data_IF_777093020163
#
_entry.id   IF_777093020163
#
_cell.length_a   1.000
_cell.length_b   1.000
_cell.length_c   1.000
_cell.angle_alpha   90.00
_cell.angle_beta   90.00
_cell.angle_gamma   90.00
#
_symmetry.space_group_name_H-M   'P 1'
#
loop_
_entity.id
_entity.type
_entity.pdbx_description
1 polymer ?
#
# COMPACT_ATOMS: atom_id res chain seq x y z
N UNK A 1 -33.19 46.26 -1.48
CA UNK A 1 -31.86 45.78 -0.55
C UNK A 1 -31.67 45.63 0.58
N UNK A 2 -31.46 44.62 1.51
CA UNK A 2 -31.63 44.23 3.01
C UNK A 2 -30.42 45.21 3.74
N UNK A 3 -30.73 46.00 4.97
CA UNK A 3 -29.36 46.42 5.31
C UNK A 3 -28.44 45.51 5.65
N UNK A 4 -28.60 44.08 6.35
CA UNK A 4 -27.80 43.06 6.32
C UNK A 4 -26.58 42.59 5.30
N UNK A 5 -27.50 42.99 3.94
CA UNK A 5 -26.58 42.91 2.51
C UNK A 5 -25.52 43.85 2.22
N UNK A 6 -25.83 45.02 2.81
CA UNK A 6 -25.37 46.14 2.57
C UNK A 6 -24.08 45.94 3.77
N UNK A 7 -24.43 45.75 4.83
CA UNK A 7 -23.41 45.42 5.81
C UNK A 7 -22.46 44.32 4.87
N UNK A 8 -22.97 43.51 5.09
CA UNK A 8 -21.64 42.18 4.34
C UNK A 8 -20.82 42.68 3.17
N UNK A 9 -21.76 43.58 2.24
CA UNK A 9 -20.82 44.25 0.91
C UNK A 9 -19.56 44.98 1.04
N UNK A 10 -20.11 45.77 2.58
CA UNK A 10 -18.87 46.67 3.01
C UNK A 10 -17.66 45.89 3.69
N UNK A 11 -18.16 44.68 4.66
CA UNK A 11 -17.20 44.29 5.15
C UNK A 11 -16.33 43.41 4.42
N UNK A 12 -16.64 42.66 3.08
CA UNK A 12 -16.10 42.04 2.30
C UNK A 12 -14.75 43.17 1.66
N UNK A 13 -15.30 44.22 1.12
CA UNK A 13 -14.56 45.11 0.42
C UNK A 13 -13.23 45.42 1.33
N UNK A 14 -14.12 45.93 2.98
CA UNK A 14 -12.88 45.95 4.00
C UNK A 14 -11.75 45.58 4.08
N UNK A 15 -11.94 43.82 3.87
CA UNK A 15 -11.31 43.12 4.24
C UNK A 15 -10.30 42.01 2.88
N UNK A 16 -10.89 42.76 1.89
CA UNK A 16 -10.15 42.83 0.76
C UNK A 16 -9.34 43.53 0.51
N UNK A 17 -9.74 44.89 0.43
CA UNK A 17 -9.02 46.10 0.83
C UNK A 17 -8.03 46.07 1.57
N UNK A 18 -8.13 45.41 2.48
CA UNK A 18 -7.09 45.64 3.69
C UNK A 18 -6.02 44.90 3.28
N UNK A 19 -6.69 43.24 3.18
CA UNK A 19 -5.75 42.19 2.64
C UNK A 19 -4.59 42.88 1.16
N UNK A 20 -5.53 43.32 0.16
CA UNK A 20 -4.42 43.62 -0.51
C UNK A 20 -3.35 44.85 -0.60
N UNK A 21 -3.64 45.61 0.46
CA UNK A 21 -2.75 46.84 1.17
C UNK A 21 -2.00 46.45 1.78
N UNK A 22 -1.96 45.48 2.97
CA UNK A 22 -0.96 44.47 3.56
C UNK A 22 0.04 43.99 2.66
N UNK A 23 -0.40 43.72 1.30
CA UNK A 23 0.17 42.21 0.11
C UNK A 23 0.95 43.21 -0.30
N UNK A 24 0.63 44.49 -0.70
CA UNK A 24 1.64 45.32 -1.40
C UNK A 24 2.24 46.25 -0.72
N UNK A 25 2.48 46.53 0.83
CA UNK A 25 3.16 46.67 1.50
C UNK A 25 4.01 46.10 2.17
N UNK A 26 3.91 44.52 2.27
CA UNK A 26 5.13 43.54 3.15
C UNK A 26 5.56 42.39 2.17
N UNK A 27 5.18 42.35 0.82
CA UNK A 27 5.58 41.87 -0.10
C UNK A 27 6.63 42.40 -1.11
N UNK A 28 7.94 41.98 -1.17
CA UNK A 28 8.50 42.48 -1.91
C UNK A 28 8.70 41.93 -3.72
N UNK A 29 8.26 43.34 -4.05
CA UNK A 29 8.44 43.22 -5.91
C UNK A 29 8.76 41.81 -6.35
N UNK A 30 7.57 41.26 -7.14
CA UNK A 30 8.03 40.15 -7.66
C UNK A 30 9.10 40.40 -8.91
N UNK A 31 10.03 39.31 -8.42
CA UNK A 31 11.20 39.47 -9.68
C UNK A 31 10.48 39.92 -11.04
N UNK A 32 10.94 40.93 -12.28
CA UNK A 32 10.39 40.67 -13.33
C UNK A 32 10.88 39.99 -14.20
N UNK A 33 9.88 39.79 -14.54
CA UNK A 33 9.28 38.54 -15.13
C UNK A 33 10.37 38.40 -16.48
N UNK A 34 11.16 37.75 -16.62
CA UNK A 34 12.50 37.27 -17.70
C UNK A 34 11.26 37.53 -19.09
N UNK A 35 11.91 38.43 -19.61
CA UNK A 35 11.78 38.71 -21.10
C UNK A 35 11.69 37.09 -21.80
N UNK A 36 10.67 36.44 -22.19
CA UNK A 36 10.78 35.44 -22.88
C UNK A 36 11.21 36.28 -24.11
N UNK A 37 12.47 35.72 -24.81
CA UNK A 37 13.00 35.61 -26.00
C UNK A 37 11.74 35.74 -27.09
N UNK A 38 10.99 36.43 -27.48
CA UNK A 38 10.04 36.98 -28.67
C UNK A 38 10.36 36.64 -30.46
N UNK A 39 11.49 35.64 -30.44
CA UNK A 39 12.02 35.28 -31.53
C UNK A 39 12.29 33.58 -31.44
N UNK A 40 11.26 33.02 -30.98
CA UNK A 40 11.49 31.36 -31.41
C UNK A 40 10.04 30.87 -31.43
N UNK A 41 9.06 31.49 -32.63
CA UNK A 41 7.72 31.30 -32.99
C UNK A 41 7.47 31.90 -34.36
N UNK A 42 8.67 31.25 -35.18
CA UNK A 42 8.38 31.72 -36.68
C UNK A 42 9.31 31.48 -37.40
N UNK A 43 9.69 30.02 -37.37
CA UNK A 43 10.14 29.43 -39.15
C UNK A 43 10.95 27.85 -38.42
N UNK A 44 10.08 26.85 -38.57
CA UNK A 44 10.48 25.34 -38.88
C UNK A 44 8.67 24.17 -39.17
N UNK A 45 7.88 25.25 -39.31
CA UNK A 45 6.69 24.14 -40.54
C UNK A 45 8.19 24.07 -41.81
N UNK A 46 7.99 22.57 -42.79
CA UNK A 46 8.32 22.58 -43.22
C UNK A 46 10.06 21.90 -43.63
N UNK A 47 10.44 20.65 -42.73
CA UNK A 47 11.10 20.12 -43.61
C UNK A 47 11.56 18.50 -42.52
N UNK A 48 10.59 17.98 -43.13
CA UNK A 48 10.83 16.42 -42.19
C UNK A 48 9.58 15.01 -43.16
N UNK A 49 9.81 15.40 -44.62
CA UNK A 49 9.53 14.80 -45.11
C UNK A 49 10.29 14.60 -46.79
N UNK A 50 11.18 13.65 -46.35
CA UNK A 50 12.43 13.56 -47.37
C UNK A 50 13.19 12.77 -46.32
N UNK A 51 12.93 11.45 -46.25
CA UNK A 51 13.99 10.45 -45.97
C UNK A 51 13.78 8.72 -46.33
N UNK A 52 13.04 8.66 -46.09
CA UNK A 52 12.59 7.60 -47.08
C UNK A 52 12.05 7.55 -48.21
N UNK A 53 13.28 6.71 -49.34
CA UNK A 53 13.22 5.81 -50.24
C UNK A 53 14.36 6.90 -51.36
N UNK A 54 15.67 5.70 -51.28
CA UNK A 54 16.66 5.61 -52.41
C UNK A 54 17.89 4.84 -51.84
N UNK A 55 17.74 3.18 -51.63
CA UNK A 55 18.93 3.03 -51.65
C UNK A 55 18.40 1.40 -51.78
N UNK A 56 17.80 0.46 -52.80
CA UNK A 56 17.17 -0.07 -53.09
C UNK A 56 17.77 -0.61 -54.56
N UNK A 57 18.57 -0.98 -55.14
CA UNK A 57 19.40 -2.17 -56.15
C UNK A 57 20.30 -2.32 -56.37
N UNK A 58 21.37 -3.24 -55.83
CA UNK A 58 21.48 -4.25 -57.14
C UNK A 58 22.26 -5.10 -56.13
N UNK A 59 21.81 -6.51 -55.99
CA UNK A 59 22.10 -7.45 -56.20
C UNK A 59 23.73 -7.75 -56.27
N UNK A 60 23.77 -9.25 -55.56
CA UNK A 60 23.60 -10.26 -55.23
C UNK A 60 24.31 -11.33 -54.23
N UNK A 61 23.96 -12.75 -53.71
CA UNK A 61 24.32 -13.12 -52.85
C UNK A 61 25.95 -14.07 -53.49
N UNK A 62 26.72 -15.15 -53.02
CA UNK A 62 26.28 -16.27 -52.63
C UNK A 62 26.19 -16.19 -50.96
N UNK A 63 25.26 -17.87 -50.60
CA UNK A 63 25.52 -18.86 -49.62
C UNK A 63 26.40 -19.51 -49.05
N UNK A 64 26.69 -20.76 -48.37
CA UNK A 64 26.62 -20.04 -46.97
C UNK A 64 27.78 -21.13 -46.77
N UNK A 65 28.87 -20.68 -45.22
CA UNK A 65 29.63 -21.89 -44.82
C UNK A 65 29.68 -21.57 -43.38
N UNK A 66 29.41 -22.83 -42.87
CA UNK A 66 29.76 -22.98 -41.68
C UNK A 66 31.58 -23.31 -40.90
N UNK A 67 31.41 -22.16 -39.65
CA UNK A 67 31.90 -22.03 -38.56
C UNK A 67 32.08 -21.57 -37.29
N UNK A 68 31.64 -22.68 -36.38
CA UNK A 68 31.71 -23.03 -35.07
C UNK A 68 31.98 -21.58 -34.32
N UNK A 69 31.07 -21.58 -32.99
CA UNK A 69 31.24 -21.07 -31.40
C UNK A 69 32.02 -21.32 -30.96
N UNK A 70 32.80 -20.42 -30.15
CA UNK A 70 33.69 -20.86 -28.80
C UNK A 70 33.12 -21.37 -27.90
N UNK A 71 33.58 -22.70 -27.49
CA UNK A 71 32.69 -23.15 -26.31
C UNK A 71 33.49 -22.53 -25.27
N UNK A 72 32.76 -21.45 -24.27
CA UNK A 72 33.00 -20.96 -23.31
C UNK A 72 32.51 -22.08 -21.63
N UNK A 73 34.08 -22.21 -21.31
CA UNK A 73 33.57 -22.65 -19.79
C UNK A 73 32.60 -22.62 -18.78
N UNK A 74 31.87 -23.82 -18.32
CA UNK A 74 30.62 -23.84 -17.16
C UNK A 74 32.02 -23.66 -16.02
N UNK A 75 31.86 -22.60 -15.04
CA UNK A 75 32.20 -23.26 -13.80
C UNK A 75 31.53 -23.94 -13.04
N UNK A 76 32.47 -25.32 -12.66
CA UNK A 76 32.25 -26.22 -11.82
C UNK A 76 31.95 -25.66 -10.03
N UNK A 77 30.41 -25.79 -9.84
CA UNK A 77 29.64 -25.59 -8.42
C UNK A 77 29.80 -26.74 -8.29
N UNK A 78 30.64 -27.45 -6.88
CA UNK A 78 31.26 -28.66 -6.35
C UNK A 78 29.21 -28.94 -5.85
N UNK A 79 29.05 -30.00 -6.28
CA UNK A 79 27.92 -30.54 -5.43
C UNK A 79 28.01 -31.73 -4.35
N UNK A 80 28.55 -30.86 -3.43
CA UNK A 80 28.67 -31.45 -2.21
C UNK A 80 27.26 -30.59 -0.96
N UNK A 81 26.32 -30.54 -1.17
CA UNK A 81 25.45 -29.92 0.01
C UNK A 81 24.49 -30.81 -0.24
N UNK A 82 23.75 -31.13 1.02
CA UNK A 82 22.66 -32.41 1.22
C UNK A 82 21.49 -31.73 0.46
N UNK A 83 20.60 -32.17 -0.76
CA UNK A 83 19.69 -31.95 -1.25
C UNK A 83 18.85 -31.38 0.34
N UNK A 84 18.27 -29.92 0.10
CA UNK A 84 17.13 -29.60 1.12
C UNK A 84 15.79 -30.58 0.99
N UNK A 85 15.88 -31.51 1.40
CA UNK A 85 14.41 -32.41 1.87
C UNK A 85 13.11 -31.35 1.41
N UNK A 86 12.77 -31.37 0.16
CA UNK A 86 11.48 -30.94 -0.58
C UNK A 86 10.51 -31.44 -0.45
N UNK A 87 9.76 -30.49 0.61
CA UNK A 87 9.07 -30.38 1.26
C UNK A 87 7.73 -30.58 0.42
N UNK A 88 6.89 -31.39 0.11
CA UNK A 88 5.40 -31.24 -0.51
C UNK A 88 4.69 -30.62 -0.05
N UNK A 89 4.55 -29.57 -1.18
CA UNK A 89 3.40 -28.94 -0.51
C UNK A 89 1.88 -30.05 -0.11
N UNK A 90 1.83 -29.32 1.36
CA UNK A 90 0.46 -30.16 1.97
C UNK A 90 -0.83 -29.52 0.89
N UNK A 91 -1.66 -30.38 -0.16
CA UNK A 91 -2.38 -29.92 -0.75
C UNK A 91 -3.92 -29.79 0.27
N UNK A 92 -4.40 -28.32 0.31
CA UNK A 92 -5.15 -27.57 1.58
C UNK A 92 -4.62 -27.35 2.38
N UNK A 93 -3.44 -27.14 2.48
CA UNK A 93 -2.97 -25.81 3.29
C UNK A 93 -4.03 -24.77 3.40
N UNK A 94 -3.92 -24.33 5.12
CA UNK A 94 -4.73 -23.38 4.69
C UNK A 94 -4.21 -21.88 4.66
N UNK A 95 -4.43 -20.82 3.86
CA UNK A 95 -4.10 -19.67 3.27
C UNK A 95 -3.76 -18.95 4.69
N UNK A 96 -2.60 -18.45 4.73
CA UNK A 96 -1.82 -17.10 5.65
C UNK A 96 -1.74 -16.17 5.38
N UNK A 97 -1.66 -14.79 5.97
CA UNK A 97 -1.45 -13.79 5.70
C UNK A 97 0.21 -13.69 6.55
N UNK A 98 1.14 -12.93 5.79
CA UNK A 98 2.69 -13.00 6.36
C UNK A 98 3.07 -11.13 5.62
N UNK A 99 3.90 -10.51 7.09
CA UNK A 99 4.05 -9.40 6.96
C UNK A 99 5.65 -9.08 6.90
N UNK A 100 5.76 -8.62 5.84
CA UNK A 100 7.44 -8.17 5.31
C UNK A 100 7.30 -6.31 5.59
N UNK A 101 9.35 -6.17 5.77
CA UNK A 101 9.42 -4.88 6.47
C UNK A 101 9.00 -4.18 7.29
N UNK A 102 8.11 -2.75 7.27
CA UNK A 102 7.88 -2.68 8.64
C UNK A 102 7.35 -1.27 8.00
N UNK A 103 6.50 -0.77 8.40
CA UNK A 103 5.49 0.82 8.68
C UNK A 103 6.49 1.86 9.39
N UNK A 104 7.74 1.50 10.00
CA UNK A 104 7.97 2.89 10.72
C UNK A 104 9.24 3.31 9.80
N UNK A 105 9.14 4.49 9.62
CA UNK A 105 10.14 4.77 8.91
C UNK A 105 11.49 4.75 9.47
N UNK A 106 11.54 4.46 11.09
CA UNK A 106 13.38 4.73 11.70
C UNK A 106 13.75 3.18 11.36
N UNK A 107 13.18 2.32 10.82
CA UNK A 107 13.22 0.83 10.16
C UNK A 107 14.19 0.41 9.48
N UNK A 108 14.49 1.36 8.69
CA UNK A 108 15.13 1.52 7.24
C UNK A 108 14.52 0.94 6.15
N UNK A 109 13.51 -0.02 6.09
CA UNK A 109 12.01 0.04 5.46
C UNK A 109 12.09 0.90 4.67
N UNK A 110 11.80 0.55 3.37
CA UNK A 110 11.00 1.55 2.76
C UNK A 110 9.27 1.49 2.41
N UNK A 111 8.94 0.14 2.57
CA UNK A 111 7.32 -0.75 2.88
C UNK A 111 7.16 -1.48 3.44
N UNK A 112 5.94 -2.02 4.09
CA UNK A 112 5.69 -2.51 4.85
C UNK A 112 4.68 -3.39 3.66
N UNK A 113 4.70 -4.90 3.42
CA UNK A 113 4.18 -5.70 2.58
C UNK A 113 3.33 -6.67 3.22
N UNK A 114 1.70 -6.92 2.75
CA UNK A 114 1.30 -8.24 3.75
C UNK A 114 1.68 -9.04 1.81
N UNK A 115 1.66 -10.41 2.66
CA UNK A 115 1.96 -11.25 1.31
C UNK A 115 0.45 -12.60 1.84
N UNK A 116 -0.16 -13.30 0.95
CA UNK A 116 -1.13 -14.42 0.91
C UNK A 116 -0.01 -15.31 1.08
N UNK A 117 -0.34 -16.37 1.58
CA UNK A 117 0.56 -17.55 1.77
C UNK A 117 0.37 -18.23 -0.05
N UNK A 118 -0.93 -18.59 -0.33
CA UNK A 118 -1.77 -19.09 -0.89
C UNK A 118 -1.27 -17.97 -2.98
N UNK A 119 -0.38 -18.74 -3.52
CA UNK A 119 0.09 -18.06 -4.95
C UNK A 119 1.17 -16.89 -4.31
N UNK A 120 2.12 -16.88 -2.97
CA UNK A 120 2.80 -15.49 -2.06
C UNK A 120 2.11 -14.31 -3.08
N UNK A 121 0.78 -13.95 -3.27
CA UNK A 121 -0.17 -12.87 -3.67
C UNK A 121 -0.05 -11.64 -2.75
N UNK A 122 -0.04 -10.84 -3.20
CA UNK A 122 0.59 -9.27 -2.57
C UNK A 122 -0.67 -8.70 -2.21
N UNK A 123 -0.76 -8.80 -1.24
CA UNK A 123 -2.45 -8.19 -0.96
C UNK A 123 -2.15 -6.79 -0.36
N UNK A 124 -1.12 -6.40 0.02
CA UNK A 124 -0.75 -4.87 0.43
C UNK A 124 0.74 -4.65 0.66
N UNK A 125 0.65 -3.20 0.24
CA UNK A 125 2.19 -2.83 0.04
C UNK A 125 2.12 -1.13 0.24
N UNK A 126 2.20 -0.85 1.86
CA UNK A 126 2.49 0.55 2.36
C UNK A 126 3.66 0.98 2.69
N UNK A 127 4.04 2.35 2.30
CA UNK A 127 4.91 3.27 2.25
C UNK A 127 5.15 3.60 3.87
N UNK A 128 6.94 3.29 4.35
CA UNK A 128 6.74 3.72 5.64
C UNK A 128 7.09 4.83 5.89
N UNK A 129 7.10 5.81 5.09
CA UNK A 129 7.58 7.26 4.93
C UNK A 129 6.69 8.07 5.60
N UNK A 130 6.85 8.68 6.81
CA UNK A 130 6.19 9.72 7.53
C UNK A 130 5.46 10.65 6.28
N UNK A 131 6.51 10.96 5.07
CA UNK A 131 6.09 11.91 4.32
C UNK A 131 4.84 12.06 3.21
N UNK A 132 4.92 10.26 3.08
CA UNK A 132 3.39 9.71 2.03
C UNK A 132 2.01 9.27 2.98
N UNK A 133 1.36 9.98 3.29
CA UNK A 133 -0.02 9.57 3.78
C UNK A 133 -1.19 9.64 2.73
N UNK A 134 -2.09 9.03 2.88
CA UNK A 134 -3.27 8.77 1.94
C UNK A 134 -3.80 10.28 2.23
N UNK A 135 -4.40 11.17 1.23
CA UNK A 135 -5.01 11.85 1.09
C UNK A 135 -6.41 12.06 1.56
N UNK A 136 -6.81 11.50 0.58
CA UNK A 136 -8.39 10.90 0.77
C UNK A 136 -8.73 10.88 1.82
N UNK A 137 -8.13 9.62 2.59
CA UNK A 137 -8.49 8.76 3.82
C UNK A 137 -8.27 10.02 5.02
N UNK A 138 -9.23 10.33 5.35
CA UNK A 138 -9.22 11.43 7.36
C UNK A 138 -9.15 10.47 8.05
N UNK A 139 -9.60 8.89 7.99
CA UNK A 139 -9.59 8.34 9.42
C UNK A 139 -8.47 7.88 10.22
N UNK A 140 -8.75 7.44 11.33
CA UNK A 140 -7.71 6.76 12.26
C UNK A 140 -7.22 5.68 11.50
N UNK A 141 -6.17 5.30 11.25
CA UNK A 141 -5.72 4.06 11.01
C UNK A 141 -4.82 3.52 12.33
N UNK A 142 -5.25 1.90 12.26
CA UNK A 142 -4.47 1.34 13.16
C UNK A 142 -3.80 0.51 12.97
N UNK A 143 -4.36 -0.86 11.65
CA UNK A 143 -3.17 -1.34 10.98
C UNK A 143 -4.08 -2.51 9.64
N UNK A 144 -3.29 -2.85 9.18
CA UNK A 144 -4.11 -4.13 8.49
C UNK A 144 -4.22 -5.00 8.72
N UNK A 145 -5.04 -5.71 8.96
CA UNK A 145 -4.77 -6.75 10.52
C UNK A 145 -5.73 -8.13 9.83
N UNK A 146 -5.93 -8.31 8.20
CA UNK A 146 -6.67 -9.49 8.20
C UNK A 146 -7.03 -10.12 8.86
N UNK A 147 -8.56 -9.07 9.17
CA UNK A 147 -9.95 -9.41 9.96
C UNK A 147 -10.72 -10.76 9.78
N UNK A 148 -10.38 -11.68 10.03
CA UNK A 148 -11.28 -13.01 10.00
C UNK A 148 -12.26 -13.71 11.34
N UNK A 149 -14.04 -13.10 10.82
CA UNK A 149 -15.10 -14.04 11.83
C UNK A 149 -14.87 -15.04 12.43
N UNK A 150 -14.75 -15.06 13.91
CA UNK A 150 -14.94 -16.47 14.29
C UNK A 150 -16.36 -16.03 15.36
N UNK A 151 -16.07 -17.55 16.30
CA UNK A 151 -17.75 -17.67 16.74
C UNK A 151 -17.39 -16.38 18.13
N UNK A 152 -16.27 -16.56 18.84
CA UNK A 152 -15.62 -16.21 19.73
C UNK A 152 -15.32 -14.10 19.25
N UNK A 153 -15.25 -14.07 18.33
CA UNK A 153 -15.36 -12.37 18.13
C UNK A 153 -14.28 -12.68 16.72
N UNK A 154 -13.62 -11.26 16.49
CA UNK A 154 -12.93 -11.05 15.02
C UNK A 154 -11.53 -11.40 15.46
N UNK A 155 -10.80 -12.70 14.71
CA UNK A 155 -9.37 -12.98 15.08
C UNK A 155 -8.92 -11.98 13.96
N UNK A 156 -7.27 -11.33 14.59
CA UNK A 156 -6.25 -10.71 14.02
C UNK A 156 -5.20 -11.61 13.05
N UNK A 157 -4.90 -11.82 11.54
CA UNK A 157 -4.14 -12.85 11.24
C UNK A 157 -3.31 -12.17 11.16
N UNK A 158 -2.81 -10.69 10.96
CA UNK A 158 -1.65 -10.22 10.48
C UNK A 158 -1.74 -9.04 11.44
N UNK A 159 -0.25 -8.79 11.99
CA UNK A 159 0.12 -7.15 12.35
C UNK A 159 1.52 -6.93 12.21
N UNK A 160 1.52 -5.82 11.27
CA UNK A 160 2.72 -5.25 10.73
C UNK A 160 3.61 -4.42 11.64
N UNK A 161 4.66 -4.96 11.63
CA UNK A 161 5.99 -3.76 12.67
C UNK A 161 5.79 -2.41 12.21
N UNK A 162 5.61 -1.55 13.16
CA UNK A 162 5.97 -0.26 13.27
C UNK A 162 4.22 0.43 12.92
N UNK A 163 2.93 -0.38 12.45
CA UNK A 163 2.07 -0.09 12.72
C UNK A 163 1.57 0.24 14.07
N UNK A 164 0.76 1.17 14.32
CA UNK A 164 -0.49 1.44 15.62
C UNK A 164 -0.55 0.38 16.14
N UNK A 165 -1.21 -0.86 15.61
CA UNK A 165 -2.01 -2.18 16.50
C UNK A 165 -0.71 -2.68 16.92
N UNK A 166 0.97 -2.73 16.42
CA UNK A 166 1.78 -3.34 16.90
C UNK A 166 2.70 -2.62 17.76
N UNK A 167 2.41 -1.76 18.10
CA UNK A 167 2.84 0.06 18.95
C UNK A 167 2.29 -0.04 20.36
N UNK A 168 0.56 -0.40 20.34
CA UNK A 168 -0.30 -0.76 21.17
C UNK A 168 -0.14 -0.99 22.27
N UNK A 169 -0.31 -0.10 23.73
CA UNK A 169 -0.01 -0.83 25.19
C UNK A 169 -1.06 -1.61 25.45
N UNK A 170 -0.84 -2.41 26.26
CA UNK A 170 -1.39 -3.55 27.41
C UNK A 170 -2.01 -2.82 28.27
N UNK A 171 -2.81 -2.69 29.00
CA UNK A 171 -2.82 -2.26 30.43
C UNK A 171 -2.09 -2.76 31.43
N UNK A 172 -1.84 -4.20 31.77
CA UNK A 172 -0.57 -4.70 32.57
C UNK A 172 0.83 -4.42 32.58
N UNK A 173 1.01 -4.11 31.05
CA UNK A 173 2.48 -4.16 30.93
C UNK A 173 2.96 -5.37 30.51
N UNK A 174 2.12 -6.47 30.68
CA UNK A 174 2.56 -8.12 30.47
C UNK A 174 2.72 -8.21 29.07
N UNK A 175 2.41 -7.69 28.20
CA UNK A 175 2.67 -8.31 26.94
C UNK A 175 2.80 -6.80 25.57
N UNK A 176 3.62 -7.16 24.95
CA UNK A 176 3.78 -5.77 23.98
C UNK A 176 2.45 -5.94 23.48
N UNK A 177 2.31 -5.10 22.11
CA UNK A 177 1.27 -4.59 21.38
C UNK A 177 0.57 -5.83 20.78
N UNK A 178 -0.82 -5.58 19.65
CA UNK A 178 -1.47 -6.66 19.19
C UNK A 178 -0.64 -7.50 18.40
N UNK A 179 -0.92 -8.88 18.37
CA UNK A 179 -0.53 -9.71 17.78
C UNK A 179 -1.31 -10.75 17.17
N UNK A 180 -0.88 -11.62 15.95
CA UNK A 180 -1.78 -12.48 15.48
C UNK A 180 -1.47 -13.65 16.34
N UNK A 181 -3.55 -13.51 16.01
CA UNK A 181 -4.17 -14.88 16.70
C UNK A 181 -5.10 -14.08 17.54
N UNK A 182 -4.67 -13.14 18.23
CA UNK A 182 -5.40 -12.03 19.51
C UNK A 182 -7.45 -12.32 18.66
N UNK A 183 -8.15 -12.35 19.58
CA UNK A 183 -9.23 -12.30 19.50
C UNK A 183 -10.19 -10.85 19.67
N UNK A 184 -10.21 -9.95 18.91
CA UNK A 184 -10.97 -8.73 19.39
C UNK A 184 -12.69 -8.95 19.62
N UNK A 185 -13.57 -8.03 21.02
CA UNK A 185 -13.99 -8.81 21.33
C UNK A 185 -14.66 -7.54 21.82
N UNK A 186 -14.31 -6.26 21.77
CA UNK A 186 -14.78 -5.12 22.27
C UNK A 186 -13.86 -3.97 21.42
N UNK A 187 -14.26 -2.75 20.73
CA UNK A 187 -13.49 -1.59 20.33
C UNK A 187 -14.37 -0.32 20.79
N UNK A 188 -13.44 0.71 21.33
CA UNK A 188 -13.53 1.97 21.72
C UNK A 188 -15.04 1.58 22.65
N UNK A 189 -14.80 0.52 23.65
CA UNK A 189 -16.03 0.42 24.84
C UNK A 189 -16.86 -0.31 24.13
N UNK A 190 -17.08 -0.45 22.74
CA UNK A 190 -18.35 -0.90 22.68
C UNK A 190 -18.25 -2.58 21.46
N UNK A 191 -18.90 -3.39 21.63
CA UNK A 191 -19.09 -5.01 21.39
C UNK A 191 -18.68 -4.59 19.76
N UNK A 192 -17.85 -5.30 19.04
CA UNK A 192 -18.04 -5.50 17.56
C UNK A 192 -18.27 -6.99 17.25
N UNK A 193 -19.10 -6.99 16.09
CA UNK A 193 -19.94 -8.04 15.70
C UNK A 193 -19.51 -8.47 14.65
N UNK A 194 -18.32 -7.98 13.77
CA UNK A 194 -17.95 -8.50 12.63
C UNK A 194 -16.86 -7.42 12.41
N UNK A 195 -16.15 -8.19 11.46
CA UNK A 195 -14.95 -7.85 10.78
C UNK A 195 -15.13 -6.04 9.91
N UNK A 196 -15.91 -5.95 9.13
CA UNK A 196 -16.64 -5.17 8.32
C UNK A 196 -17.11 -3.82 9.71
N UNK A 197 -17.43 -4.21 10.97
CA UNK A 197 -17.74 -3.13 11.89
C UNK A 197 -16.55 -2.42 11.97
N UNK A 198 -15.39 -3.21 12.75
CA UNK A 198 -14.33 -2.97 12.88
C UNK A 198 -13.86 -2.10 12.09
N UNK A 199 -13.14 -2.03 11.07
CA UNK A 199 -13.52 -0.93 9.71
C UNK A 199 -14.35 0.00 9.65
N UNK A 200 -15.61 0.12 9.52
CA UNK A 200 -16.44 0.88 9.63
C UNK A 200 -16.46 1.88 10.96
N UNK A 201 -16.13 1.25 11.85
CA UNK A 201 -16.03 2.03 13.32
C UNK A 201 -14.35 3.00 13.06
N UNK A 202 -13.37 2.66 12.71
CA UNK A 202 -12.14 3.13 12.72
C UNK A 202 -12.74 4.36 11.29
N UNK A 203 -13.52 4.17 10.25
CA UNK A 203 -13.26 4.76 9.59
C UNK A 203 -14.46 6.21 9.53
N UNK A 204 -15.83 5.53 10.39
CA UNK A 204 -16.22 6.98 10.65
C UNK A 204 -16.62 7.37 12.36
N UNK A 205 -15.95 6.60 13.06
CA UNK A 205 -15.35 7.36 14.41
C UNK A 205 -14.35 8.20 14.91
N UNK A 206 -13.61 7.36 13.84
CA UNK A 206 -11.97 7.79 14.37
C UNK A 206 -11.16 8.61 13.57
N UNK A 207 -10.38 9.55 14.26
CA UNK A 207 -9.27 10.34 13.58
C UNK A 207 -7.66 10.06 13.80
N UNK A 208 -6.82 10.54 13.04
CA UNK A 208 -5.61 10.45 13.81
C UNK A 208 -5.38 10.98 14.59
N UNK A 209 -4.33 10.16 15.34
CA UNK A 209 -4.00 10.84 17.02
C UNK A 209 -5.18 10.69 17.74
N UNK A 210 -5.98 10.24 17.35
CA UNK A 210 -6.82 9.12 18.82
C UNK A 210 -6.69 8.09 19.10
N UNK A 211 -6.85 8.26 20.60
CA UNK A 211 -6.68 7.24 21.72
C UNK A 211 -7.83 6.22 21.50
N UNK A 212 -7.45 4.59 21.17
CA UNK A 212 -8.33 3.37 20.69
C UNK A 212 -8.23 2.55 21.88
N UNK A 213 -9.13 2.42 22.55
CA UNK A 213 -9.12 0.90 23.63
C UNK A 213 -9.69 0.02 22.73
N UNK A 214 -8.87 -1.29 23.07
CA UNK A 214 -9.05 -2.46 22.22
C UNK A 214 -8.96 -3.71 23.37
N UNK A 215 -9.97 -4.71 23.31
CA UNK A 215 -10.27 -5.53 24.30
C UNK A 215 -10.30 -6.49 23.49
N UNK A 216 -8.79 -7.69 23.67
CA UNK A 216 -9.02 -8.51 23.21
C UNK A 216 -8.69 -9.75 23.52
N UNK A 217 -9.20 -11.26 23.61
CA UNK A 217 -8.83 -12.30 24.00
C UNK A 217 -7.30 -12.85 23.48
N UNK A 218 -6.04 -13.14 24.00
CA UNK A 218 -4.88 -14.01 24.00
C UNK A 218 -4.45 -14.95 24.22
N UNK A 219 -4.60 -15.88 23.52
CA UNK A 219 -4.14 -17.53 24.03
C UNK A 219 -2.74 -17.21 24.26
N UNK A 220 -2.41 -17.58 25.38
CA UNK A 220 -1.24 -17.64 26.31
C UNK A 220 -1.09 -18.95 27.12
N UNK A 221 -0.28 -19.82 27.12
CA UNK A 221 0.03 -21.15 27.47
C UNK A 221 -1.14 -21.95 27.28
N UNK A 222 -1.66 -22.10 26.29
CA UNK A 222 -3.16 -22.39 26.15
C UNK A 222 -4.15 -21.93 27.07
N UNK A 223 -3.95 -21.16 27.79
CA UNK A 223 -5.20 -20.45 28.12
C UNK A 223 -5.66 -18.75 28.03
N UNK A 224 -6.93 -18.93 27.32
CA UNK A 224 -7.72 -18.13 27.00
C UNK A 224 -7.64 -16.75 28.26
N UNK A 225 -6.72 -15.71 27.73
CA UNK A 225 -6.42 -14.26 28.62
C UNK A 225 -6.98 -13.16 28.04
N UNK A 226 -8.15 -12.55 28.61
CA UNK A 226 -8.37 -11.08 28.17
C UNK A 226 -7.30 -9.49 28.46
N UNK A 227 -7.37 -9.17 27.75
CA UNK A 227 -6.39 -8.15 27.82
C UNK A 227 -6.73 -6.52 27.29
N UNK A 228 -6.64 -6.00 27.68
CA UNK A 228 -6.99 -4.48 26.86
C UNK A 228 -5.72 -3.58 26.79
N UNK A 229 -5.54 -3.14 25.47
CA UNK A 229 -4.70 -2.51 24.64
C UNK A 229 -5.42 -0.99 24.11
N UNK A 230 -4.50 0.18 24.43
CA UNK A 230 -4.49 1.29 24.10
C UNK A 230 -3.63 1.75 22.88
N UNK A 231 -4.22 1.79 21.79
CA UNK A 231 -3.18 2.31 20.74
C UNK A 231 -3.47 3.92 20.33
N UNK A 232 -3.03 4.69 20.00
CA UNK A 232 -2.68 5.91 19.33
C UNK A 232 -2.95 5.99 17.90
N UNK A 233 -4.13 6.08 17.23
CA UNK A 233 -4.77 6.17 15.95
C UNK A 233 -3.24 7.39 15.33
N UNK A 234 -2.89 7.11 13.64
CA UNK A 234 -2.08 7.29 13.03
C UNK A 234 -3.01 7.53 11.67
N UNK A 235 -2.53 8.38 11.21
CA UNK A 235 -3.00 9.01 8.95
C UNK A 235 -2.42 7.46 8.98
N UNK A 236 -3.60 7.14 7.59
CA UNK A 236 -3.05 5.89 6.76
C UNK A 236 -1.55 6.28 5.81
N UNK A 237 -1.07 5.18 5.81
CA UNK A 237 0.19 5.28 5.15
C UNK A 237 -0.20 5.32 3.75
N UNK A 238 0.55 6.08 2.50
CA UNK A 238 0.14 5.62 1.38
C UNK A 238 0.14 4.38 0.88
N UNK A 239 -0.65 3.49 0.23
CA UNK A 239 -1.10 2.10 0.07
C UNK A 239 -0.86 1.85 -1.44
N UNK A 240 0.55 1.58 -1.77
CA UNK A 240 0.66 1.56 -3.12
C UNK A 240 0.15 0.54 -4.41
N UNK A 241 -0.27 -0.73 -3.38
CA UNK A 241 -0.86 -1.91 -3.52
C UNK A 241 -1.90 -2.04 -2.38
N UNK A 242 -3.28 -1.69 -2.91
CA UNK A 242 -4.14 -2.73 -2.39
C UNK A 242 -5.45 -2.93 -3.21
N UNK A 243 -6.07 -4.01 -2.79
CA UNK A 243 -7.07 -4.35 -4.18
C UNK A 243 -8.08 -3.48 -3.50
N UNK A 244 -9.01 -3.08 -5.03
CA UNK A 244 -9.65 -1.71 -5.01
C UNK A 244 -11.09 -2.28 -4.16
N UNK A 245 -12.12 -1.07 -3.81
CA UNK A 245 -13.05 -1.72 -3.00
C UNK A 245 -14.05 -0.81 -4.09
N UNK A 246 -15.38 -1.33 -4.06
CA UNK A 246 -16.32 -0.73 -4.67
C UNK A 246 -17.46 -0.98 -3.97
N UNK A 247 -17.95 0.95 -2.79
CA UNK A 247 -19.40 0.56 -2.72
C UNK A 247 -20.26 0.34 -3.52
N UNK A 248 -21.32 -0.56 -3.03
CA UNK A 248 -22.56 -1.07 -3.68
C UNK A 248 -23.46 -0.75 -2.47
N UNK A 249 -24.90 -0.75 -2.86
CA UNK A 249 -26.04 -0.44 -1.94
C UNK A 249 -25.91 -1.75 -0.55
N UNK A 250 -25.22 -2.89 -1.52
CA UNK A 250 -25.84 -4.31 -0.50
C UNK A 250 -24.12 -4.14 0.46
N UNK A 251 -23.43 -3.39 0.46
CA UNK A 251 -21.67 -3.88 0.96
C UNK A 251 -20.90 -3.52 0.42
N UNK A 252 -19.91 -3.03 0.43
CA UNK A 252 -18.37 -3.55 -0.19
C UNK A 252 -18.15 -4.61 -1.01
N UNK A 253 -17.69 -4.11 -2.09
CA UNK A 253 -17.12 -5.29 -3.15
C UNK A 253 -15.68 -5.28 -3.20
N UNK A 254 -14.77 -6.21 -2.89
CA UNK A 254 -13.40 -6.18 -3.24
C UNK A 254 -12.98 -6.52 -4.52
N UNK A 255 -12.21 -6.22 -5.47
CA UNK A 255 -11.62 -6.90 -6.10
C UNK A 255 -10.82 -7.82 -5.80
N UNK A 256 -10.38 -9.10 -7.10
CA UNK A 256 -9.96 -9.74 -6.44
C UNK A 256 -8.29 -9.54 -6.52
N UNK A 257 -7.82 -10.12 -5.72
CA UNK A 257 -5.85 -9.76 -5.51
C UNK A 257 -5.17 -9.80 -6.71
N UNK A 258 -4.98 -8.96 -7.06
CA UNK A 258 -3.94 -8.54 -8.09
C UNK A 258 -2.46 -8.97 -8.23
N UNK A 259 -2.00 -9.35 -8.69
CA UNK A 259 -0.83 -9.77 -9.03
C UNK A 259 -0.52 -11.25 -8.29
N UNK A 260 -1.76 -12.52 -8.80
CA UNK A 260 -1.47 -13.67 -8.45
C UNK A 260 0.32 -14.26 -9.44
N UNK A 261 0.78 -14.53 -8.41
CA UNK A 261 2.42 -15.49 -8.88
C UNK A 261 1.89 -17.38 -8.55
N UNK A 262 1.72 -17.76 -9.67
CA UNK A 262 2.05 -19.16 -9.99
C UNK A 262 2.92 -19.74 -9.95
N UNK A 263 3.94 -20.40 -9.58
CA UNK A 263 4.89 -20.86 -9.77
C UNK A 263 4.68 -22.47 -10.89
N UNK A 264 4.48 -22.40 -11.98
CA UNK A 264 3.83 -22.78 -13.33
C UNK A 264 5.21 -24.11 -13.21
N UNK A 265 6.23 -24.49 -12.88
CA UNK A 265 6.95 -25.82 -12.06
C UNK A 265 8.50 -25.42 -11.71
N UNK A 266 8.40 -26.32 -11.02
CA UNK A 266 9.93 -26.54 -9.82
C UNK A 266 10.53 -27.77 -10.14
N UNK A 267 11.68 -27.71 -11.06
CA UNK A 267 12.40 -29.12 -11.36
C UNK A 267 11.26 -29.59 -12.26
N UNK A 268 10.88 -31.03 -11.95
CA UNK A 268 10.68 -31.76 -12.78
C UNK A 268 8.87 -31.81 -12.76
N UNK A 269 8.24 -31.17 -11.59
CA UNK A 269 6.72 -30.68 -11.46
C UNK A 269 6.23 -29.90 -11.71
N UNK A 270 5.34 -30.01 -12.81
CA UNK A 270 4.73 -28.85 -13.54
C UNK A 270 3.15 -28.92 -13.10
N UNK A 271 2.70 -27.82 -12.85
CA UNK A 271 1.60 -27.35 -12.90
C UNK A 271 0.35 -27.34 -13.99
N UNK A 272 -0.38 -28.28 -14.23
CA UNK A 272 -0.97 -28.34 -15.95
C UNK A 272 -2.13 -26.89 -15.92
N UNK A 273 -2.50 -26.45 -16.81
CA UNK A 273 -3.31 -25.20 -17.28
C UNK A 273 -4.74 -25.76 -16.74
N UNK A 274 -5.18 -24.99 -16.16
CA UNK A 274 -6.69 -25.19 -15.56
C UNK A 274 -6.56 -26.18 -14.04
N UNK A 275 -5.58 -26.53 -13.56
CA UNK A 275 -5.64 -27.19 -12.02
C UNK A 275 -5.88 -26.25 -11.62
N UNK A 276 -6.78 -26.39 -10.08
CA UNK A 276 -6.76 -25.44 -8.83
C UNK A 276 -5.56 -24.83 -8.02
N UNK A 277 -5.32 -23.77 -7.71
CA UNK A 277 -4.25 -23.60 -7.00
C UNK A 277 -3.70 -24.09 -6.14
#
# INVERSE_FOLDING_TARGET
MDRRYIYFMVAVVLILGTHMGLRMLFMPDPPPAKKADEKAVAQKDDDKDKKEKEAKAKAGGPAPGEEKQPKGEKPAIDAGGEKPAVLKPAAGAPSKLVFLGSVDAASGYALGVTVNTKGAAVERAELASEAYRDIDDASGYLAHMGLVDTKEGIRVSVVGPGTPAALAKESSGKAGGLATGDIITSLGGGPVANAGAVETYLTKKTHPGDTLEIKVTRLINGKSTPLTFTATLTRRPVQVIRPEAHEHEDGAEHDPLSFLLTLESLGNKRIETGDEE
#
